data_IF_470793992096
#
_entry.id   IF_470793992096
#
_cell.length_a   1.000
_cell.length_b   1.000
_cell.length_c   1.000
_cell.angle_alpha   90.00
_cell.angle_beta   90.00
_cell.angle_gamma   90.00
#
_symmetry.space_group_name_H-M   'P 1'
#
loop_
_entity.id
_entity.type
_entity.pdbx_description
1 polymer ?
#
# COMPACT_ATOMS: atom_id res chain seq x y z
N UNK A 1 21.72 0.11 23.58
CA UNK A 1 20.54 0.49 24.27
C UNK A 1 19.90 1.29 22.97
N UNK A 2 19.74 1.24 21.93
CA UNK A 2 18.51 2.21 20.98
C UNK A 2 17.42 1.40 20.80
N UNK A 3 17.52 0.19 20.72
CA UNK A 3 16.69 -0.50 19.78
C UNK A 3 15.31 -1.49 20.74
N UNK A 4 15.58 -0.87 21.96
CA UNK A 4 14.28 -1.59 22.93
C UNK A 4 13.36 -0.64 22.50
N UNK A 5 13.18 0.52 22.66
CA UNK A 5 11.91 1.62 22.25
C UNK A 5 11.67 1.44 20.87
N UNK A 6 12.54 1.62 20.28
CA UNK A 6 11.56 0.82 18.76
C UNK A 6 10.72 -0.22 18.35
N UNK A 7 11.32 -1.18 19.56
CA UNK A 7 10.49 -2.65 19.38
C UNK A 7 9.02 -2.29 20.07
N UNK A 8 9.17 -1.63 21.20
CA UNK A 8 8.20 -1.42 22.05
C UNK A 8 7.13 -0.53 21.72
N UNK A 9 7.62 0.14 20.52
CA UNK A 9 7.12 1.36 19.22
C UNK A 9 5.94 0.04 18.26
N UNK A 10 6.43 -0.32 17.73
CA UNK A 10 6.20 -1.88 16.64
C UNK A 10 5.35 -2.46 17.36
N UNK A 11 5.41 -3.27 18.63
CA UNK A 11 4.27 -4.04 19.32
C UNK A 11 3.03 -3.62 19.65
N UNK A 12 2.97 -2.45 20.01
CA UNK A 12 1.50 -1.39 20.30
C UNK A 12 1.03 -1.10 18.94
N UNK A 13 1.70 -0.47 18.00
CA UNK A 13 1.33 -0.34 16.54
C UNK A 13 0.88 -1.66 16.00
N UNK A 14 1.51 -2.89 15.66
CA UNK A 14 0.85 -4.31 15.40
C UNK A 14 -0.46 -4.43 16.42
N UNK A 15 -0.16 -4.52 17.77
CA UNK A 15 -1.70 -5.08 18.53
C UNK A 15 -2.90 -4.01 17.68
N UNK A 16 -3.07 -2.85 18.05
CA UNK A 16 -3.72 -2.11 17.57
C UNK A 16 -4.07 -1.82 15.90
N UNK A 17 -3.00 -2.43 14.86
CA UNK A 17 -3.89 -2.90 13.62
C UNK A 17 -4.35 -3.90 13.34
N UNK A 18 -4.79 -4.40 14.46
CA UNK A 18 -5.09 -6.16 14.29
C UNK A 18 -6.41 -5.98 14.94
N UNK A 19 -6.28 -4.81 16.43
CA UNK A 19 -7.68 -5.09 17.10
C UNK A 19 -8.99 -3.97 16.68
N UNK A 20 -8.28 -2.71 16.00
CA UNK A 20 -9.04 -1.66 16.10
C UNK A 20 -10.52 -1.61 15.02
N UNK A 21 -11.42 -1.09 15.62
CA UNK A 21 -12.76 -1.55 15.03
C UNK A 21 -12.75 -0.36 14.11
N UNK A 22 -11.65 0.75 13.99
CA UNK A 22 -11.44 1.76 12.83
C UNK A 22 -10.38 1.64 12.06
N UNK A 23 -9.81 2.61 10.87
CA UNK A 23 -8.98 3.26 10.79
C UNK A 23 -7.92 4.02 11.49
N UNK A 24 -6.32 3.41 11.33
CA UNK A 24 -5.40 4.17 12.30
C UNK A 24 -4.52 4.71 11.58
N UNK A 25 -4.35 5.58 12.01
CA UNK A 25 -3.17 7.03 11.29
C UNK A 25 -2.12 6.74 12.34
N UNK A 26 -0.95 6.44 11.95
CA UNK A 26 0.43 6.29 12.87
C UNK A 26 1.26 7.40 12.15
N UNK A 27 1.34 8.31 13.13
CA UNK A 27 2.47 9.02 12.92
C UNK A 27 4.03 8.86 13.46
N UNK A 28 5.09 8.93 12.30
CA UNK A 28 6.31 8.64 12.71
C UNK A 28 7.10 10.04 13.38
N UNK A 29 6.56 11.66 12.75
CA UNK A 29 7.49 11.96 13.25
C UNK A 29 6.17 13.47 13.79
N UNK A 30 5.24 12.75 15.14
CA UNK A 30 4.40 14.12 15.17
C UNK A 30 4.86 15.02 15.53
N UNK A 31 4.57 16.05 14.98
CA UNK A 31 4.77 17.94 14.89
C UNK A 31 3.78 18.65 15.64
N UNK A 32 3.73 20.16 16.57
CA UNK A 32 3.13 20.86 16.59
C UNK A 32 2.46 21.54 15.47
N UNK A 33 3.39 21.95 14.86
CA UNK A 33 3.12 23.13 13.14
C UNK A 33 2.63 21.85 11.91
N UNK A 34 1.48 22.00 11.01
CA UNK A 34 1.03 21.51 10.17
C UNK A 34 2.50 21.11 8.98
N UNK A 35 2.56 19.78 8.88
CA UNK A 35 3.34 19.46 7.71
C UNK A 35 2.53 19.02 6.54
N UNK A 36 2.94 19.53 5.21
CA UNK A 36 1.91 19.71 4.19
C UNK A 36 2.24 18.11 3.84
N UNK A 37 0.76 17.52 3.43
CA UNK A 37 1.26 16.22 2.91
C UNK A 37 0.76 15.77 1.11
N UNK A 38 1.88 16.02 0.43
CA UNK A 38 2.25 16.37 -0.92
C UNK A 38 1.92 15.02 -1.49
N UNK A 39 2.40 14.02 -0.85
CA UNK A 39 2.44 12.58 -1.91
C UNK A 39 1.70 11.75 -0.60
N UNK A 40 1.31 11.10 -1.49
CA UNK A 40 0.46 9.82 -0.99
C UNK A 40 0.40 9.01 -1.75
N UNK A 41 0.80 7.59 -1.00
CA UNK A 41 1.26 6.52 -1.87
C UNK A 41 -0.01 5.36 -0.93
N UNK A 42 -0.19 4.44 -2.05
CA UNK A 42 -1.32 3.55 -1.65
C UNK A 42 -1.07 1.91 -2.31
N UNK A 43 -1.18 1.35 -1.23
CA UNK A 43 -0.72 -0.06 -1.48
C UNK A 43 -1.98 -0.78 -2.62
N UNK A 44 -1.56 -1.70 -3.49
CA UNK A 44 -2.93 -1.57 -5.28
C UNK A 44 -3.05 -3.07 -4.70
N UNK A 45 -2.77 -3.80 -3.70
CA UNK A 45 -2.44 -4.91 -3.15
C UNK A 45 -3.69 -5.58 -4.01
N UNK A 46 -3.52 -6.88 -4.92
CA UNK A 46 -4.58 -7.50 -5.13
C UNK A 46 -5.75 -8.52 -4.17
N UNK A 47 -6.62 -7.55 -3.66
CA UNK A 47 -7.47 -8.06 -2.23
C UNK A 47 -8.79 -7.05 -2.31
N UNK A 48 -9.71 -7.83 -1.47
CA UNK A 48 -10.97 -7.30 -1.49
C UNK A 48 -11.50 -6.06 -1.13
N UNK A 49 -10.52 -5.45 -0.13
CA UNK A 49 -10.43 -4.64 -0.08
C UNK A 49 -10.12 -3.11 -0.38
N UNK A 50 -8.91 -3.57 -1.23
CA UNK A 50 -8.25 -2.82 -2.17
C UNK A 50 -9.24 -1.32 -2.71
N UNK A 51 -9.91 -1.83 -3.49
CA UNK A 51 -11.09 -0.35 -4.01
C UNK A 51 -11.35 0.33 -2.73
N UNK A 52 -11.70 0.15 -1.37
CA UNK A 52 -11.66 0.54 -0.05
C UNK A 52 -10.96 1.50 0.05
N UNK A 53 -9.68 0.99 0.27
CA UNK A 53 -8.42 1.60 0.48
C UNK A 53 -7.91 2.56 -0.71
N UNK A 54 -8.06 2.49 -1.36
CA UNK A 54 -7.50 3.19 -2.92
C UNK A 54 -8.42 4.00 -2.86
N UNK A 55 -10.08 4.03 -2.60
CA UNK A 55 -11.01 5.12 -2.14
C UNK A 55 -10.90 6.00 -0.71
N UNK A 56 -10.06 5.38 0.00
CA UNK A 56 -9.36 6.14 1.21
C UNK A 56 -8.74 7.35 0.99
N UNK A 57 -7.42 7.02 0.09
CA UNK A 57 -6.37 7.22 0.11
C UNK A 57 -6.76 8.28 -0.98
N UNK A 58 -7.62 8.61 -1.61
CA UNK A 58 -7.61 9.12 -2.94
C UNK A 58 -8.79 10.91 -1.84
N UNK A 59 -9.13 10.44 -1.24
CA UNK A 59 -10.40 10.95 0.41
C UNK A 59 -9.20 11.89 0.98
N UNK A 60 -8.30 11.30 1.26
CA UNK A 60 -6.78 11.85 1.99
C UNK A 60 -6.19 12.38 1.08
N UNK A 61 -6.07 12.02 -0.09
CA UNK A 61 -4.99 13.07 -1.00
C UNK A 61 -5.56 14.71 -1.09
N UNK A 62 -7.17 14.46 -0.97
CA UNK A 62 -7.88 15.27 -1.44
C UNK A 62 -7.88 16.54 -0.49
N UNK A 63 -8.52 15.73 0.85
CA UNK A 63 -8.48 16.69 2.16
C UNK A 63 -7.05 17.23 2.44
N UNK A 64 -5.99 16.52 1.97
CA UNK A 64 -4.82 17.09 2.32
C UNK A 64 -4.27 18.43 1.28
N UNK A 65 -4.69 18.47 0.47
CA UNK A 65 -4.96 19.03 -0.96
C UNK A 65 -3.46 18.50 -1.77
N UNK A 66 -3.29 17.26 -1.68
CA UNK A 66 -2.19 16.34 -2.17
C UNK A 66 -1.78 16.84 -3.56
N UNK A 67 -0.73 16.87 -3.90
CA UNK A 67 -0.24 17.37 -5.28
C UNK A 67 -0.12 15.19 -6.35
N UNK A 68 -0.18 14.68 -5.49
CA UNK A 68 -0.11 13.61 -6.25
C UNK A 68 0.10 12.06 -5.11
N UNK A 69 -0.47 11.19 -5.89
CA UNK A 69 -0.98 9.64 -5.51
C UNK A 69 -0.65 8.85 -6.12
N UNK A 70 0.48 8.08 -5.72
CA UNK A 70 0.62 7.06 -6.56
C UNK A 70 0.10 5.56 -5.82
N UNK A 71 -0.44 4.97 -6.89
CA UNK A 71 -0.67 3.51 -6.39
C UNK A 71 -0.08 2.34 -6.98
N UNK A 72 0.81 1.83 -6.18
CA UNK A 72 1.26 0.76 -5.79
C UNK A 72 1.37 -0.57 -5.85
N UNK A 73 1.46 -1.53 -6.91
CA UNK A 73 1.12 -2.76 -6.99
C UNK A 73 2.62 -3.38 -6.65
N UNK A 74 2.74 -4.58 -5.59
CA UNK A 74 3.77 -5.39 -5.32
C UNK A 74 3.65 -6.66 -5.84
N UNK A 75 5.02 -7.05 -6.96
CA UNK A 75 4.59 -8.44 -7.47
C UNK A 75 5.64 -9.20 -7.11
N UNK A 76 5.57 -10.44 -6.59
CA UNK A 76 6.68 -11.03 -6.24
C UNK A 76 7.53 -11.73 -7.38
N UNK A 77 8.43 -11.73 -7.71
CA UNK A 77 9.49 -12.18 -8.48
C UNK A 77 9.15 -13.80 -8.81
N UNK A 78 8.85 -14.32 -7.88
CA UNK A 78 8.52 -15.89 -8.26
C UNK A 78 7.47 -15.87 -9.28
N UNK A 79 6.28 -14.81 -9.08
CA UNK A 79 5.34 -15.33 -10.46
C UNK A 79 5.88 -15.09 -11.55
N UNK A 80 7.09 -14.54 -12.26
CA UNK A 80 7.57 -14.65 -13.09
C UNK A 80 8.63 -15.69 -13.40
N UNK A 81 7.92 -16.46 -14.16
CA UNK A 81 8.36 -18.60 -14.75
C UNK A 81 9.69 -18.49 -15.24
N UNK A 82 9.62 -17.56 -15.94
CA UNK A 82 11.04 -17.98 -16.49
C UNK A 82 12.16 -17.04 -16.01
N UNK A 83 13.07 -18.01 -15.72
CA UNK A 83 14.32 -17.68 -15.37
C UNK A 83 15.58 -16.72 -16.30
N UNK A 84 16.11 -16.05 -16.02
CA UNK A 84 17.11 -15.55 -17.04
C UNK A 84 18.21 -15.63 -17.25
N UNK A 85 18.39 -17.29 -17.45
CA UNK A 85 19.60 -17.98 -17.45
C UNK A 85 20.50 -18.00 -19.16
N UNK A 86 19.77 -17.60 -19.74
CA UNK A 86 20.35 -16.96 -21.59
C UNK A 86 19.49 -16.06 -21.98
N UNK A 87 20.43 -15.27 -23.56
CA UNK A 87 19.48 -14.53 -23.79
C UNK A 87 17.60 -14.77 -24.05
N UNK A 88 17.84 -15.78 -24.65
CA UNK A 88 16.14 -16.23 -24.87
C UNK A 88 15.34 -15.93 -23.79
N UNK A 89 15.40 -16.52 -22.43
CA UNK A 89 14.89 -16.29 -20.90
C UNK A 89 14.90 -15.63 -20.50
N UNK A 90 16.19 -14.56 -20.51
CA UNK A 90 15.99 -12.75 -20.81
C UNK A 90 14.62 -11.89 -21.43
N UNK A 91 14.41 -12.04 -22.90
CA UNK A 91 13.55 -11.61 -23.44
C UNK A 91 12.45 -12.27 -23.23
N UNK A 92 11.74 -14.01 -22.57
CA UNK A 92 10.69 -14.28 -21.96
C UNK A 92 10.71 -13.72 -20.84
N UNK A 93 11.04 -13.65 -19.82
CA UNK A 93 11.32 -13.21 -19.21
C UNK A 93 10.27 -11.80 -18.90
N UNK A 94 11.31 -10.70 -19.35
CA UNK A 94 10.53 -9.53 -19.65
C UNK A 94 9.05 -9.17 -20.65
N UNK A 95 8.85 -10.29 -21.37
CA UNK A 95 7.76 -10.34 -22.04
C UNK A 95 6.62 -10.53 -20.88
N UNK A 96 6.61 -11.60 -20.18
CA UNK A 96 6.19 -11.82 -19.00
C UNK A 96 5.65 -10.68 -18.11
N UNK A 97 6.82 -10.20 -17.63
CA UNK A 97 6.62 -8.84 -16.89
C UNK A 97 6.22 -7.65 -17.32
N UNK A 98 6.22 -7.46 -18.49
CA UNK A 98 5.33 -6.60 -19.11
C UNK A 98 3.63 -6.62 -19.20
N UNK A 99 3.49 -8.34 -19.25
CA UNK A 99 2.74 -8.61 -19.32
C UNK A 99 1.54 -8.77 -18.00
N UNK A 100 2.56 -9.12 -17.08
CA UNK A 100 2.00 -8.64 -15.93
C UNK A 100 1.88 -7.40 -15.53
N UNK A 101 2.45 -6.10 -15.80
CA UNK A 101 2.49 -5.05 -15.57
C UNK A 101 0.99 -4.45 -16.21
N UNK A 102 1.11 -5.07 -17.20
CA UNK A 102 -0.57 -4.42 -18.10
C UNK A 102 -1.64 -4.94 -17.46
N UNK A 103 -1.58 -6.18 -17.21
CA UNK A 103 -2.94 -6.57 -16.22
C UNK A 103 -2.90 -6.05 -15.39
N UNK A 104 -2.20 -5.75 -13.79
CA UNK A 104 -2.14 -5.17 -13.04
C UNK A 104 -2.33 -3.47 -13.05
N UNK A 105 -1.85 -2.53 -14.14
CA UNK A 105 -2.40 -1.33 -14.96
C UNK A 105 -3.75 -1.13 -15.01
N UNK A 106 -4.23 -2.07 -16.04
CA UNK A 106 -6.03 -2.40 -16.17
C UNK A 106 -6.41 -2.22 -14.93
N UNK A 107 -6.52 -3.49 -13.98
CA UNK A 107 -7.07 -3.53 -12.72
C UNK A 107 -7.11 -2.29 -12.07
N UNK A 108 -5.76 -1.79 -12.14
CA UNK A 108 -6.19 -0.67 -10.85
C UNK A 108 -6.45 0.31 -11.33
N UNK A 109 -6.56 1.14 -12.90
CA UNK A 109 -7.42 1.79 -13.44
C UNK A 109 -9.12 1.91 -13.47
N UNK A 110 -9.57 0.31 -13.61
CA UNK A 110 -11.15 -0.25 -13.53
C UNK A 110 -11.26 0.54 -11.84
N UNK A 111 -10.58 0.21 -10.85
CA UNK A 111 -10.60 0.72 -9.57
C UNK A 111 -11.10 2.23 -9.61
N UNK A 112 -9.99 2.78 -10.03
CA UNK A 112 -9.63 4.16 -10.14
C UNK A 112 -11.07 4.90 -10.89
N UNK A 113 -11.14 4.18 -12.13
CA UNK A 113 -12.51 5.34 -12.77
C UNK A 113 -13.75 5.89 -11.80
N UNK A 114 -14.63 4.78 -10.66
CA UNK A 114 -15.39 5.18 -10.12
C UNK A 114 -15.07 6.04 -8.83
N UNK A 115 -14.35 6.45 -9.10
CA UNK A 115 -13.57 7.50 -7.66
C UNK A 115 -13.67 9.07 -7.67
N UNK A 116 -14.74 9.74 -7.19
CA UNK A 116 -14.03 11.20 -7.33
C UNK A 116 -12.86 11.80 -6.99
N UNK A 117 -12.57 12.60 -7.82
CA UNK A 117 -10.95 12.94 -7.29
C UNK A 117 -10.87 14.66 -7.75
N UNK A 118 -10.33 15.03 -7.17
CA UNK A 118 -9.91 16.54 -7.43
C UNK A 118 -8.77 16.74 -8.59
N UNK A 119 -9.37 17.86 -9.12
CA UNK A 119 -8.99 18.27 -10.95
C UNK A 119 -7.32 18.59 -10.53
N UNK A 120 -6.91 18.92 -9.39
CA UNK A 120 -5.26 19.29 -9.22
C UNK A 120 -4.21 17.86 -9.11
N UNK A 121 -5.27 16.59 -8.77
CA UNK A 121 -4.49 15.40 -7.94
C UNK A 121 -3.88 14.58 -9.08
N UNK A 122 -2.34 14.52 -9.87
CA UNK A 122 -1.90 14.02 -9.99
C UNK A 122 -1.95 12.61 -9.78
N UNK A 123 -2.42 11.19 -10.77
CA UNK A 123 -2.44 10.03 -10.37
C UNK A 123 -1.20 9.24 -10.79
N UNK A 124 -0.33 8.61 -10.45
CA UNK A 124 0.30 7.51 -11.21
C UNK A 124 0.12 6.55 -10.44
N UNK A 125 0.06 5.16 -11.52
CA UNK A 125 0.02 3.82 -10.87
C UNK A 125 1.73 3.29 -11.16
N UNK A 126 2.08 2.20 -10.08
CA UNK A 126 3.51 1.65 -10.51
C UNK A 126 3.64 0.27 -9.58
N UNK A 127 4.04 -0.63 -10.59
CA UNK A 127 4.12 -1.84 -10.50
C UNK A 127 5.46 -2.01 -10.28
N UNK A 128 6.32 -2.59 -8.95
CA UNK A 128 7.05 -3.10 -8.31
C UNK A 128 7.64 -4.86 -7.94
N UNK A 129 8.64 -4.81 -8.56
CA UNK A 129 9.09 -6.36 -8.44
C UNK A 129 9.98 -6.32 -6.84
N UNK A 130 9.55 -7.30 -5.88
CA UNK A 130 10.50 -7.45 -4.98
C UNK A 130 9.15 -8.21 -3.74
N UNK A 131 10.13 -8.21 -2.96
CA UNK A 131 9.37 -9.01 -1.23
C UNK A 131 8.34 -7.89 -0.83
N UNK A 132 6.84 -8.54 -1.11
CA UNK A 132 5.82 -7.87 -0.50
C UNK A 132 6.34 -7.49 1.44
N UNK A 133 5.88 -6.00 1.09
CA UNK A 133 5.78 -5.00 2.89
C UNK A 133 7.27 -4.93 2.47
N UNK A 134 7.99 -5.26 2.22
CA UNK A 134 9.63 -4.69 2.04
C UNK A 134 9.80 -3.42 1.29
N UNK A 135 9.28 -3.95 -0.05
CA UNK A 135 9.60 -3.34 -1.78
C UNK A 135 8.82 -1.79 -1.44
N UNK A 136 7.77 -2.22 -0.66
CA UNK A 136 6.98 -0.71 -0.30
C UNK A 136 7.21 -0.01 0.73
N UNK A 137 7.90 -0.52 1.43
CA UNK A 137 8.24 0.51 2.46
C UNK A 137 9.47 1.46 1.98
N UNK A 138 10.49 0.41 1.72
CA UNK A 138 11.57 1.14 0.37
C UNK A 138 11.69 2.11 -0.44
N UNK A 139 10.33 1.43 -1.51
CA UNK A 139 10.22 2.36 -2.34
C UNK A 139 9.14 3.87 -1.46
N UNK A 140 9.02 4.01 -0.33
CA UNK A 140 7.66 5.18 0.21
C UNK A 140 9.23 5.81 0.62
N UNK A 141 9.99 5.11 1.31
CA UNK A 141 11.46 6.18 1.59
C UNK A 141 11.76 6.80 0.58
N UNK A 142 12.27 5.90 -0.72
CA UNK A 142 12.87 6.48 -1.53
C UNK A 142 12.50 7.42 -2.47
N UNK A 143 11.04 7.73 -2.27
CA UNK A 143 10.49 8.65 -3.03
C UNK A 143 9.24 9.63 -2.23
N UNK A 144 9.96 9.91 -1.05
CA UNK A 144 9.86 10.86 -0.04
C UNK A 144 8.33 10.97 0.07
N UNK A 145 7.35 9.94 -0.04
CA UNK A 145 6.31 9.49 0.61
C UNK A 145 5.97 10.51 1.36
N UNK A 146 4.85 11.05 2.15
CA UNK A 146 4.39 11.16 2.93
C UNK A 146 3.51 11.50 3.72
N UNK A 147 2.62 10.30 3.48
CA UNK A 147 1.48 9.22 3.73
C UNK A 147 1.45 8.17 2.85
N UNK A 148 1.67 6.60 3.98
CA UNK A 148 1.58 5.45 2.95
C UNK A 148 0.21 4.82 3.83
N UNK A 149 -0.69 4.55 2.61
CA UNK A 149 -2.16 3.64 2.80
C UNK A 149 -2.48 2.50 2.43
N UNK A 150 -2.87 1.72 3.67
CA UNK A 150 -2.37 0.36 3.17
C UNK A 150 -4.05 -0.21 3.87
N UNK A 151 -4.35 -1.20 3.16
CA UNK A 151 -4.85 -2.48 3.69
C UNK A 151 -4.84 -2.71 5.67
N UNK A 152 -6.10 -2.83 6.29
CA UNK A 152 -6.25 -3.30 7.77
C UNK A 152 -5.94 -4.77 7.61
N UNK A 153 -5.37 -5.86 8.32
CA UNK A 153 -5.59 -7.40 8.19
C UNK A 153 -6.73 -7.99 8.64
N UNK A 154 -6.73 -9.12 7.94
CA UNK A 154 -8.46 -9.77 8.42
C UNK A 154 -8.47 -10.04 9.91
N UNK A 155 -9.08 -9.87 11.20
CA UNK A 155 -9.32 -10.45 12.01
C UNK A 155 -9.66 -12.44 12.07
N UNK A 156 -10.04 -12.74 10.47
CA UNK A 156 -10.49 -14.01 10.51
C UNK A 156 -9.03 -14.17 9.52
N UNK A 157 -7.92 -14.92 9.77
CA UNK A 157 -6.92 -15.98 9.31
C UNK A 157 -7.55 -16.72 8.29
N UNK A 158 -7.65 -16.45 6.64
CA UNK A 158 -7.74 -16.93 5.61
C UNK A 158 -6.04 -17.30 5.19
N UNK A 159 -5.86 -17.56 4.35
CA UNK A 159 -4.55 -18.08 3.68
C UNK A 159 -3.88 -16.97 3.16
N UNK A 160 -4.73 -16.21 2.17
CA UNK A 160 -4.50 -14.80 1.94
C UNK A 160 -3.89 -13.53 3.01
N UNK A 161 -4.62 -13.80 4.25
CA UNK A 161 -4.84 -13.02 5.48
C UNK A 161 -3.54 -12.84 6.37
N UNK A 162 -2.49 -14.18 6.57
CA UNK A 162 -1.12 -14.43 6.33
C UNK A 162 -0.38 -14.01 5.69
N UNK A 163 -0.21 -13.68 4.41
CA UNK A 163 0.84 -13.83 3.55
C UNK A 163 0.94 -11.82 4.12
N UNK A 164 -0.36 -11.05 3.89
CA UNK A 164 -0.70 -9.86 4.06
C UNK A 164 -0.46 -9.28 5.60
N UNK A 165 -0.64 -10.14 6.55
CA UNK A 165 -0.55 -9.86 7.82
C UNK A 165 1.38 -9.74 8.80
N UNK A 166 2.07 -10.48 7.75
CA UNK A 166 3.61 -10.58 7.42
C UNK A 166 4.21 -9.58 6.30
N UNK A 167 3.48 -9.08 5.27
CA UNK A 167 4.01 -8.21 4.73
C UNK A 167 3.92 -6.19 5.88
N UNK A 168 2.53 -6.29 6.42
CA UNK A 168 2.62 -5.31 7.58
C UNK A 168 3.52 -5.52 8.37
N UNK A 169 3.94 -6.48 8.98
CA UNK A 169 4.96 -6.77 10.08
C UNK A 169 6.12 -5.77 9.75
N UNK A 170 6.86 -6.06 8.50
CA UNK A 170 7.93 -5.69 7.76
C UNK A 170 7.87 -3.86 7.62
N UNK A 171 6.55 -3.45 7.17
CA UNK A 171 6.53 -1.88 6.90
C UNK A 171 6.26 -1.39 9.05
N UNK A 172 5.74 -1.97 9.90
CA UNK A 172 5.43 -1.42 11.14
C UNK A 172 6.68 -2.02 12.08
N UNK A 173 7.71 -2.66 11.37
CA UNK A 173 8.87 -2.94 12.10
C UNK A 173 9.79 -1.36 12.20
N UNK A 174 9.42 -0.72 10.84
CA UNK A 174 10.77 0.15 10.33
C UNK A 174 9.37 1.20 9.49
N UNK A 175 9.26 1.91 9.94
CA UNK A 175 7.64 2.97 9.48
C UNK A 175 8.62 3.96 8.64
N UNK A 176 8.87 3.97 7.37
CA UNK A 176 9.29 4.56 6.61
C UNK A 176 8.79 5.85 6.37
N UNK A 177 7.59 6.33 6.91
CA UNK A 177 6.72 7.36 6.47
C UNK A 177 5.54 7.33 7.49
N UNK A 178 4.92 8.65 7.78
CA UNK A 178 3.53 8.96 8.35
C UNK A 178 2.11 7.27 7.58
N UNK A 179 1.55 6.21 7.85
CA UNK A 179 1.13 4.95 7.89
C UNK A 179 -0.60 5.55 8.30
N UNK A 180 -1.35 5.20 7.10
CA UNK A 180 -2.57 5.05 7.20
C UNK A 180 -2.97 3.60 7.49
N UNK A 181 -3.53 2.73 8.54
CA UNK A 181 -3.87 1.40 8.24
C UNK A 181 -6.09 1.49 7.92
N UNK A 182 -6.49 1.31 6.83
CA UNK A 182 -7.71 1.54 6.34
C UNK A 182 -8.06 -0.13 6.97
N UNK A 183 -9.23 0.54 8.08
CA UNK A 183 -10.13 -0.78 8.44
C UNK A 183 -11.80 -0.51 7.50
N UNK A 184 -12.11 -1.53 6.75
CA UNK A 184 -13.43 -1.54 5.73
C UNK A 184 -14.56 -2.10 7.22
N UNK A 185 -15.47 -1.02 7.17
CA UNK A 185 -16.41 -1.53 7.98
C UNK A 185 -17.79 -2.48 6.69
N UNK A 186 -17.88 -3.64 7.14
CA UNK A 186 -19.29 -4.30 6.42
C UNK A 186 -20.34 -3.43 5.98
N UNK A 187 -20.28 -2.00 6.91
CA UNK A 187 -21.40 -1.17 5.91
C UNK A 187 -20.96 -0.71 4.71
N UNK A 188 -19.52 -0.85 4.16
CA UNK A 188 -19.19 -0.15 3.70
C UNK A 188 -18.80 -0.95 2.00
N UNK A 189 -19.57 -1.94 2.08
CA UNK A 189 -19.33 -3.16 1.03
C UNK A 189 -20.66 -3.53 0.05
N UNK A 190 -21.63 -2.16 0.62
CA UNK A 190 -23.29 -3.08 0.62
C UNK A 190 -23.94 -1.48 0.16
N UNK A 191 -22.78 0.06 0.26
CA UNK A 191 -23.67 0.98 0.19
C UNK A 191 -23.90 1.54 -1.04
N UNK A 192 -24.04 0.81 -2.32
CA UNK A 192 -24.72 1.46 -3.36
C UNK A 192 -25.66 0.29 -4.23
N UNK A 193 -26.55 0.72 -3.12
CA UNK A 193 -28.29 0.00 -3.96
C UNK A 193 -29.25 1.75 -4.59
#
# INVERSE_FOLDING_TARGET
KENLAQYYKGSIARKLSRKASCSLLLLTHPEIESRQCNNVMVNGLKHPKTADTIKMAVFMANLFKSNQLTVVEEVEPKKIKNRADDDISVVKASREKASIERIEKKRLQDILQDVPMDVNLKIKDKIIFGKPGYTIGHFAEKNSVDLLVLNSPDTKLGIFDRVFTHNLEYILSDLPTDLLIVHTTKKMIHGSA
#
